data_IF_802306637509
#
_entry.id   IF_802306637509
#
_cell.length_a   1.000
_cell.length_b   1.000
_cell.length_c   1.000
_cell.angle_alpha   90.00
_cell.angle_beta   90.00
_cell.angle_gamma   90.00
#
_symmetry.space_group_name_H-M   'P 1'
#
loop_
_entity.id
_entity.type
_entity.pdbx_description
1 polymer ?
#
# COMPACT_ATOMS: atom_id res chain seq x y z
N UNK A 1 -12.29 2.03 -7.21
CA UNK A 1 -12.34 3.40 -6.06
C UNK A 1 -10.96 4.19 -6.81
N UNK A 2 -11.65 5.50 -5.68
CA UNK A 2 -10.48 6.96 -6.75
C UNK A 2 -9.03 6.64 -6.03
N UNK A 3 -7.56 7.48 -6.62
CA UNK A 3 -6.51 6.88 -5.85
C UNK A 3 -6.74 7.46 -4.36
N UNK A 4 -7.19 8.77 -4.29
CA UNK A 4 -7.29 9.09 -3.16
C UNK A 4 -8.17 8.61 -1.62
N UNK A 5 -9.19 7.83 -2.47
CA UNK A 5 -9.73 7.23 -1.72
C UNK A 5 -9.30 5.93 -1.35
N UNK A 6 -8.11 5.42 -2.35
CA UNK A 6 -7.70 4.22 -1.92
C UNK A 6 -6.53 4.22 -0.92
N UNK A 7 -6.23 5.44 -1.24
CA UNK A 7 -4.87 5.88 -0.10
C UNK A 7 -5.35 5.98 1.50
N UNK A 8 -6.49 6.65 1.76
CA UNK A 8 -7.46 7.42 2.74
C UNK A 8 -8.13 5.56 3.36
N UNK A 9 -8.65 5.08 2.61
CA UNK A 9 -8.81 3.39 2.84
C UNK A 9 -7.83 2.72 3.57
N UNK A 10 -6.44 2.50 2.49
CA UNK A 10 -4.99 2.07 3.03
C UNK A 10 -4.54 2.61 4.29
N UNK A 11 -5.09 3.83 4.56
CA UNK A 11 -4.28 4.13 5.89
C UNK A 11 -5.34 4.48 7.13
N UNK A 12 -6.15 3.95 7.09
CA UNK A 12 -7.39 3.71 8.11
C UNK A 12 -6.96 2.24 8.23
N UNK A 13 -6.52 1.03 7.48
CA UNK A 13 -6.62 -0.03 7.87
C UNK A 13 -5.04 -0.23 8.33
N UNK A 14 -3.98 0.07 7.77
CA UNK A 14 -2.67 0.02 7.97
C UNK A 14 -2.59 0.72 9.60
N UNK A 15 -3.48 1.25 10.47
CA UNK A 15 -3.94 1.89 11.25
C UNK A 15 -4.42 1.12 12.73
N UNK A 16 -5.13 0.07 11.92
CA UNK A 16 -5.51 -1.24 12.50
C UNK A 16 -5.25 -2.40 12.72
N UNK A 17 -4.57 -2.62 12.14
CA UNK A 17 -3.24 -3.67 12.04
C UNK A 17 -2.79 -4.41 13.32
N UNK A 18 -3.08 -5.36 13.71
CA UNK A 18 -2.09 -5.92 15.04
C UNK A 18 -0.49 -5.54 14.80
N UNK A 19 -0.47 -5.00 15.02
CA UNK A 19 1.02 -4.03 15.06
C UNK A 19 0.84 -2.89 15.94
N UNK A 20 1.89 -2.04 16.69
CA UNK A 20 2.09 -1.05 17.16
C UNK A 20 2.17 -0.05 15.98
N UNK A 21 1.78 1.34 16.18
CA UNK A 21 1.65 2.19 14.81
C UNK A 21 3.40 2.44 14.66
N UNK A 22 3.25 2.59 13.39
CA UNK A 22 4.48 3.12 12.70
C UNK A 22 5.39 1.68 12.84
N UNK A 23 5.40 0.70 13.52
CA UNK A 23 6.51 -0.46 13.62
C UNK A 23 7.06 -1.00 12.25
N UNK A 24 6.52 -0.94 11.01
CA UNK A 24 7.02 -1.47 9.89
C UNK A 24 7.81 -0.38 8.72
N UNK A 25 7.71 0.83 9.86
CA UNK A 25 8.54 2.23 9.47
C UNK A 25 8.14 2.16 7.75
N UNK A 26 9.43 2.04 6.83
CA UNK A 26 8.90 2.65 5.27
C UNK A 26 8.56 1.90 4.65
N UNK A 27 8.03 0.33 5.10
CA UNK A 27 7.03 -0.46 4.35
C UNK A 27 5.28 -0.19 4.14
N UNK A 28 5.25 0.65 5.25
CA UNK A 28 3.61 1.71 5.24
C UNK A 28 3.64 2.19 4.02
N UNK A 29 4.58 3.20 4.30
CA UNK A 29 4.72 4.14 3.30
C UNK A 29 4.62 3.32 1.75
N UNK A 30 4.91 2.40 1.36
CA UNK A 30 5.11 1.60 -0.03
C UNK A 30 4.00 0.97 0.07
N UNK A 31 3.24 0.51 1.08
CA UNK A 31 2.29 -0.39 0.98
C UNK A 31 0.56 0.55 0.82
N UNK A 32 1.36 1.71 1.29
CA UNK A 32 0.09 2.91 0.96
C UNK A 32 -0.02 3.29 -0.19
N UNK A 33 0.93 3.43 -0.84
CA UNK A 33 1.19 3.88 -2.11
C UNK A 33 0.87 2.89 -3.56
N UNK A 34 1.21 1.49 -2.89
CA UNK A 34 0.93 0.55 -4.02
C UNK A 34 -0.94 0.12 -3.87
N UNK A 35 -1.79 0.18 -2.74
CA UNK A 35 -2.70 0.54 -2.63
C UNK A 35 -3.45 1.32 -3.65
N UNK A 36 -3.15 2.60 -3.61
CA UNK A 36 -3.49 3.88 -4.33
C UNK A 36 -3.27 3.35 -5.51
N UNK A 37 -1.78 3.38 -6.43
CA UNK A 37 -1.94 2.91 -7.21
C UNK A 37 -2.51 1.61 -8.29
N UNK A 38 -3.08 0.85 -7.26
CA UNK A 38 -4.01 0.05 -7.63
C UNK A 38 -5.46 0.05 -7.42
N UNK A 39 -5.71 1.08 -7.27
CA UNK A 39 -7.37 1.37 -6.73
C UNK A 39 -7.67 0.32 -5.52
N UNK A 40 -6.43 -0.07 -4.39
CA UNK A 40 -7.20 -2.10 -4.00
C UNK A 40 -6.43 -1.38 -2.34
N UNK A 41 -7.27 -1.81 -1.93
CA UNK A 41 -6.72 -1.22 -0.17
C UNK A 41 -5.91 -2.32 0.29
N UNK A 42 -6.10 -3.45 0.08
CA UNK A 42 -4.88 -4.80 0.16
C UNK A 42 -4.31 -4.86 -1.33
N UNK A 43 -3.21 -4.38 -1.60
CA UNK A 43 -2.60 -4.42 -3.02
C UNK A 43 -1.61 -6.04 -3.12
N UNK A 44 -1.90 -6.00 -4.39
CA UNK A 44 -1.53 -7.34 -4.85
C UNK A 44 -0.08 -7.33 -5.78
N UNK A 45 0.66 -7.98 -5.47
CA UNK A 45 1.97 -8.14 -6.46
C UNK A 45 1.91 -9.15 -7.36
N UNK A 46 2.30 -9.15 -8.44
CA UNK A 46 2.32 -10.47 -9.47
C UNK A 46 3.84 -10.40 -9.89
N UNK A 47 4.77 -11.19 -11.19
CA UNK A 47 5.66 -11.04 -11.49
C UNK A 47 6.00 -10.20 -11.62
N UNK A 48 7.38 -9.67 -11.49
CA UNK A 48 8.56 -8.53 -11.90
C UNK A 48 9.24 -8.82 -12.90
N UNK A 49 9.35 -7.69 -13.74
CA UNK A 49 10.30 -7.89 -15.07
C UNK A 49 11.44 -6.44 -15.00
N UNK A 50 12.37 -6.71 -15.65
CA UNK A 50 13.37 -5.71 -15.62
C UNK A 50 13.58 -6.14 -16.99
N UNK A 51 13.56 -4.06 -17.89
CA UNK A 51 14.39 -4.26 -19.15
C UNK A 51 15.60 -3.20 -18.72
N UNK A 52 16.69 -4.04 -19.03
CA UNK A 52 17.81 -2.96 -19.51
C UNK A 52 18.34 -3.33 -21.34
N UNK A 53 18.39 -1.59 -21.24
CA UNK A 53 18.92 -1.31 -22.58
C UNK A 53 20.30 -0.96 -22.75
#
# INVERSE_FOLDING_TARGET
MGYQEALQAAQRRMERLTKPPRSLGRLEGVALRLAALQGRVQPELGPGAVVVA
#
